data_IF_572259541873
#
_entry.id   IF_572259541873
#
_cell.length_a   1.000
_cell.length_b   1.000
_cell.length_c   1.000
_cell.angle_alpha   90.00
_cell.angle_beta   90.00
_cell.angle_gamma   90.00
#
_symmetry.space_group_name_H-M   'P 1'
#
loop_
_entity.id
_entity.type
_entity.pdbx_description
1 polymer ?
#
# COMPACT_ATOMS: atom_id res chain seq x y z
N UNK A 1 62.13 -30.72 40.43
CA UNK A 1 60.72 -31.00 40.09
C UNK A 1 59.48 -29.95 39.71
N UNK A 2 59.65 -29.00 38.53
CA UNK A 2 59.09 -27.74 38.39
C UNK A 2 57.26 -28.41 37.76
N UNK A 3 56.42 -28.14 38.30
CA UNK A 3 54.86 -27.59 37.65
C UNK A 3 54.62 -26.48 37.84
N UNK A 4 54.42 -25.74 36.46
CA UNK A 4 53.95 -24.37 36.61
C UNK A 4 52.47 -24.52 36.00
N UNK A 5 51.90 -23.48 36.87
CA UNK A 5 50.64 -23.99 36.18
C UNK A 5 50.06 -22.86 35.54
N UNK A 6 49.00 -23.31 33.91
CA UNK A 6 48.81 -22.62 32.59
C UNK A 6 47.25 -21.46 33.20
N UNK A 7 47.74 -20.63 33.42
CA UNK A 7 46.36 -19.38 33.19
C UNK A 7 45.64 -19.60 31.74
N UNK A 8 44.38 -19.70 31.63
CA UNK A 8 44.19 -19.45 30.02
C UNK A 8 43.22 -18.27 30.47
N UNK A 9 43.22 -17.64 29.47
CA UNK A 9 42.55 -16.62 28.53
C UNK A 9 41.27 -17.15 27.81
N UNK A 10 40.30 -16.27 28.25
CA UNK A 10 38.92 -15.98 28.43
C UNK A 10 38.45 -14.96 27.34
N UNK A 11 38.71 -14.89 26.09
CA UNK A 11 38.35 -14.01 25.22
C UNK A 11 36.66 -14.06 24.72
N UNK A 12 36.08 -13.07 25.51
CA UNK A 12 34.55 -13.26 24.91
C UNK A 12 34.58 -12.35 23.84
N UNK A 13 34.35 -13.31 22.71
CA UNK A 13 33.83 -12.47 21.08
C UNK A 13 32.29 -12.35 21.12
N UNK A 14 32.13 -11.49 21.31
CA UNK A 14 30.13 -11.04 21.41
C UNK A 14 30.27 -10.93 19.99
N UNK A 15 29.34 -11.56 19.61
CA UNK A 15 28.72 -11.88 18.08
C UNK A 15 27.73 -10.51 18.43
N UNK A 16 27.96 -9.79 17.49
CA UNK A 16 27.04 -8.28 16.91
C UNK A 16 25.93 -9.35 16.15
N UNK A 17 24.94 -9.94 16.67
CA UNK A 17 23.96 -10.37 16.10
C UNK A 17 23.66 -9.28 14.97
N UNK A 18 23.69 -9.09 13.84
CA UNK A 18 23.02 -8.31 12.73
C UNK A 18 21.56 -8.40 12.30
N UNK A 19 21.24 -7.80 13.45
CA UNK A 19 19.45 -7.81 13.63
C UNK A 19 18.99 -7.28 12.06
N UNK A 20 18.57 -8.54 11.22
CA UNK A 20 17.39 -8.27 10.10
C UNK A 20 16.28 -7.01 10.37
N UNK A 21 16.62 -6.24 9.68
CA UNK A 21 15.68 -5.08 9.70
C UNK A 21 14.08 -5.59 8.87
N UNK A 22 13.80 -6.44 9.32
CA UNK A 22 12.78 -7.53 8.93
C UNK A 22 11.41 -6.42 8.86
N UNK A 23 10.97 -5.81 9.94
CA UNK A 23 9.77 -5.07 10.07
C UNK A 23 10.36 -3.48 10.37
N UNK A 24 10.58 -2.86 8.56
CA UNK A 24 9.49 -1.80 8.86
C UNK A 24 8.12 -1.84 9.45
N UNK A 25 7.23 -1.16 9.69
CA UNK A 25 6.01 -1.10 9.63
C UNK A 25 5.38 -1.09 9.09
N UNK A 26 4.98 -1.84 8.10
CA UNK A 26 3.65 -1.35 7.22
C UNK A 26 3.06 -0.36 7.13
N UNK A 27 2.32 0.31 6.08
CA UNK A 27 1.53 1.76 5.90
C UNK A 27 0.37 1.40 7.18
N UNK A 28 0.42 2.04 8.08
CA UNK A 28 -0.70 2.08 9.08
C UNK A 28 -2.29 2.23 8.55
N UNK A 29 -2.79 1.09 8.56
CA UNK A 29 -4.44 1.63 8.07
C UNK A 29 -4.68 2.74 8.72
N UNK A 30 -4.75 3.30 9.89
CA UNK A 30 -5.28 4.09 10.36
C UNK A 30 -5.66 5.56 9.55
N UNK A 31 -3.71 5.64 9.20
CA UNK A 31 -3.86 6.34 7.94
C UNK A 31 -4.34 7.00 6.69
N UNK A 32 -5.17 5.86 6.32
CA UNK A 32 -5.91 5.75 4.96
C UNK A 32 -7.28 5.64 5.78
N UNK A 33 -7.93 5.50 6.85
CA UNK A 33 -9.51 5.93 7.33
C UNK A 33 -9.71 7.20 7.06
N UNK A 34 -11.10 7.00 6.16
CA UNK A 34 -11.91 8.44 6.08
C UNK A 34 -12.42 7.41 4.41
N UNK A 35 -13.17 9.27 4.06
CA UNK A 35 -13.85 9.06 3.17
C UNK A 35 -12.92 9.75 1.76
N UNK A 36 -13.25 9.48 0.70
CA UNK A 36 -12.10 9.44 -0.25
C UNK A 36 -12.56 9.64 -1.73
N UNK A 37 -12.59 10.88 -2.38
CA UNK A 37 -13.65 11.32 -3.44
C UNK A 37 -12.69 11.32 -4.74
N UNK A 38 -13.54 10.43 -5.77
CA UNK A 38 -12.22 10.46 -7.12
C UNK A 38 -12.01 11.91 -7.80
N UNK A 39 -11.03 12.38 -8.26
CA UNK A 39 -10.53 14.17 -8.68
C UNK A 39 -10.33 14.02 -10.37
N UNK A 40 -9.23 13.32 -9.84
CA UNK A 40 -8.43 12.92 -11.11
C UNK A 40 -8.55 11.48 -11.94
N UNK A 41 -8.60 10.69 -13.23
CA UNK A 41 -8.80 9.41 -14.08
C UNK A 41 -7.48 10.01 -14.70
N UNK A 42 -6.18 9.16 -14.98
CA UNK A 42 -5.51 9.14 -16.26
C UNK A 42 -5.44 8.14 -16.57
N UNK A 43 -6.16 7.63 -17.76
CA UNK A 43 -5.47 6.68 -18.75
C UNK A 43 -6.26 6.98 -20.14
N UNK A 44 -5.51 5.59 -20.53
CA UNK A 44 -5.79 5.81 -22.24
C UNK A 44 -7.44 5.47 -22.35
N UNK A 45 -7.85 6.58 -22.48
CA UNK A 45 -9.47 6.82 -22.52
C UNK A 45 -9.85 7.17 -23.54
N UNK A 46 -10.94 7.48 -24.69
CA UNK A 46 -11.25 8.06 -25.56
C UNK A 46 -11.32 9.57 -25.21
N UNK A 47 -11.35 10.59 -25.49
CA UNK A 47 -11.15 11.99 -24.82
C UNK A 47 -12.42 12.40 -24.75
N UNK A 48 -13.21 12.83 -23.82
CA UNK A 48 -14.18 13.61 -23.59
C UNK A 48 -14.69 12.92 -22.33
N UNK A 49 -14.43 11.78 -22.22
CA UNK A 49 -14.56 10.56 -21.25
C UNK A 49 -15.36 11.59 -20.05
N UNK A 50 -16.36 11.08 -18.73
CA UNK A 50 -16.71 11.95 -17.94
C UNK A 50 -16.00 11.52 -16.67
N UNK A 51 -15.35 12.19 -15.91
CA UNK A 51 -14.61 10.97 -14.68
C UNK A 51 -15.97 10.87 -14.03
N UNK A 52 -15.67 9.07 -13.73
CA UNK A 52 -17.19 8.48 -12.86
C UNK A 52 -17.30 9.57 -11.24
N UNK A 53 -18.69 9.13 -10.74
CA UNK A 53 -18.72 9.65 -9.56
C UNK A 53 -18.45 8.38 -8.89
N UNK A 54 -17.28 8.53 -8.08
CA UNK A 54 -16.64 7.57 -7.70
C UNK A 54 -16.05 8.00 -5.74
N UNK A 55 -16.42 7.08 -4.76
CA UNK A 55 -15.92 7.74 -3.71
C UNK A 55 -15.32 6.37 -2.97
N UNK A 56 -14.83 6.26 -2.25
CA UNK A 56 -14.14 5.32 -1.15
C UNK A 56 -14.16 5.61 0.08
N UNK A 57 -14.82 4.78 0.50
CA UNK A 57 -14.44 5.03 2.79
C UNK A 57 -13.70 3.39 2.92
N UNK A 58 -12.77 4.19 3.83
CA UNK A 58 -11.89 3.03 4.57
C UNK A 58 -12.03 2.92 6.02
N UNK A 59 -12.38 2.27 6.29
CA UNK A 59 -12.02 1.93 7.76
C UNK A 59 -10.97 1.49 8.30
N UNK A 60 -10.39 2.29 9.99
CA UNK A 60 -9.28 1.71 10.60
C UNK A 60 -9.06 0.25 10.96
N UNK A 61 -10.24 -0.62 10.49
CA UNK A 61 -10.38 -2.25 10.47
C UNK A 61 -9.88 -2.52 9.44
N UNK A 62 -9.47 -2.18 8.38
CA UNK A 62 -9.14 -2.54 7.00
C UNK A 62 -9.95 -3.50 5.95
N UNK A 63 -11.35 -2.26 6.50
CA UNK A 63 -12.41 -2.56 5.40
C UNK A 63 -12.72 -1.39 4.21
N UNK A 64 -13.29 -1.99 3.43
CA UNK A 64 -14.04 -0.51 2.64
C UNK A 64 -15.30 -0.47 2.20
N UNK A 65 -15.71 0.63 1.71
CA UNK A 65 -16.91 0.91 1.15
C UNK A 65 -16.80 2.02 0.26
N UNK A 66 -17.20 1.49 -1.44
CA UNK A 66 -16.97 1.77 -2.76
C UNK A 66 -18.59 2.32 -3.31
N UNK A 67 -18.38 3.75 -3.03
CA UNK A 67 -19.83 4.02 -3.99
C UNK A 67 -19.53 4.72 -5.44
N UNK A 68 -20.49 4.28 -6.19
CA UNK A 68 -20.11 4.81 -7.96
C UNK A 68 -21.65 4.95 -8.02
N UNK A 69 -21.75 6.67 -8.69
CA UNK A 69 -22.79 7.35 -8.91
C UNK A 69 -23.79 7.46 -7.68
N UNK A 70 -23.41 7.70 -6.68
CA UNK A 70 -24.26 7.60 -5.01
C UNK A 70 -24.54 6.50 -4.89
N UNK A 71 -24.42 5.24 -5.14
CA UNK A 71 -24.96 4.17 -5.10
C UNK A 71 -23.79 3.36 -4.34
N UNK A 72 -24.13 2.33 -3.47
CA UNK A 72 -22.94 1.64 -2.75
C UNK A 72 -22.83 0.05 -4.10
N UNK A 73 -21.61 0.26 -4.50
CA UNK A 73 -21.37 -0.44 -5.39
C UNK A 73 -21.01 -1.72 -4.74
N UNK A 74 -19.38 -2.07 -4.01
CA UNK A 74 -19.25 -2.73 -3.28
C UNK A 74 -18.62 -2.48 -2.02
N UNK A 75 -18.62 -3.49 -1.05
CA UNK A 75 -17.81 -3.37 0.28
C UNK A 75 -17.20 -4.77 0.26
N UNK A 76 -15.89 -4.76 1.02
CA UNK A 76 -14.62 -5.57 1.11
C UNK A 76 -13.74 -5.89 2.04
N UNK A 77 -12.39 -6.01 1.91
CA UNK A 77 -11.25 -5.62 2.86
C UNK A 77 -10.20 -4.69 2.12
N UNK A 78 -9.07 -4.39 2.59
CA UNK A 78 -8.19 -4.01 2.17
C UNK A 78 -7.24 -3.95 2.91
N UNK A 79 -6.01 -4.16 2.06
CA UNK A 79 -4.41 -4.80 2.66
C UNK A 79 -3.47 -4.29 1.72
N UNK A 80 -2.41 -4.07 2.37
CA UNK A 80 -0.70 -3.38 2.19
C UNK A 80 -0.01 -4.38 1.77
N UNK A 81 0.81 -4.52 0.76
CA UNK A 81 2.02 -5.32 0.65
C UNK A 81 3.19 -4.22 -0.18
N UNK A 82 4.32 -5.23 -0.14
CA UNK A 82 5.26 -3.99 -1.09
C UNK A 82 5.42 -5.20 -2.59
N UNK A 83 5.57 -4.08 -3.17
CA UNK A 83 5.39 -4.90 -4.72
C UNK A 83 6.30 -3.54 -5.83
N UNK A 84 6.42 -4.10 -6.73
CA UNK A 84 7.13 -3.26 -7.95
C UNK A 84 6.78 -1.77 -8.71
N UNK A 85 7.05 -0.79 -8.26
CA UNK A 85 6.63 0.29 -8.40
C UNK A 85 6.42 0.11 -10.20
N UNK A 86 5.15 0.95 -10.23
CA UNK A 86 5.26 1.18 -12.09
C UNK A 86 6.57 2.16 -12.59
N UNK A 87 7.34 1.40 -13.52
CA UNK A 87 8.12 2.17 -14.86
C UNK A 87 9.32 1.42 -14.15
N UNK A 88 9.50 0.32 -13.23
CA UNK A 88 10.81 -0.51 -13.44
C UNK A 88 11.89 0.11 -12.52
N UNK A 89 11.84 0.84 -11.56
CA UNK A 89 12.82 1.02 -10.67
C UNK A 89 12.89 -0.09 -9.78
N UNK A 90 14.09 0.46 -9.29
CA UNK A 90 14.57 -0.87 -8.50
C UNK A 90 14.03 -0.86 -6.75
N UNK A 91 13.21 0.06 -6.48
CA UNK A 91 12.90 0.09 -5.43
C UNK A 91 11.14 0.15 -5.06
N UNK A 92 11.30 -1.14 -3.64
CA UNK A 92 10.01 -1.38 -3.93
C UNK A 92 9.03 -0.02 -3.39
N UNK A 93 7.42 -0.33 -3.71
CA UNK A 93 6.19 0.62 -3.32
C UNK A 93 5.53 -0.22 -2.84
N UNK A 94 5.21 0.61 -2.16
CA UNK A 94 3.65 -0.09 -0.90
C UNK A 94 2.64 0.02 -2.36
N UNK A 95 2.23 -1.78 -1.93
CA UNK A 95 0.91 -1.77 -3.07
C UNK A 95 -0.34 -1.70 -2.22
N UNK A 96 -1.19 -0.98 -2.33
CA UNK A 96 -2.56 -1.79 -1.93
C UNK A 96 -3.87 -2.62 -2.89
N UNK A 97 -4.06 -3.40 -1.96
CA UNK A 97 -4.93 -4.48 -2.23
C UNK A 97 -6.05 -4.10 -1.72
N UNK A 98 -7.20 -4.31 -2.91
CA UNK A 98 -8.67 -4.35 -2.11
C UNK A 98 -9.22 -4.88 -2.83
N UNK A 99 -10.05 -6.20 -1.88
CA UNK A 99 -10.76 -7.08 -2.20
C UNK A 99 -12.44 -7.13 -1.81
N UNK A 100 -13.11 -7.32 -2.83
CA UNK A 100 -14.42 -6.95 -2.99
C UNK A 100 -14.94 -8.31 -2.48
N UNK A 101 -15.61 -8.10 -1.52
CA UNK A 101 -16.96 -9.17 -1.21
C UNK A 101 -17.65 -9.65 -1.88
N UNK A 102 -17.98 -9.23 -3.24
CA UNK A 102 -18.85 -9.70 -4.46
C UNK A 102 -17.89 -9.74 -5.40
N UNK A 103 -17.60 -11.19 -6.28
CA UNK A 103 -16.56 -11.65 -7.08
C UNK A 103 -16.61 -10.67 -8.48
N UNK A 104 -16.02 -10.05 -9.20
CA UNK A 104 -16.26 -9.80 -10.56
C UNK A 104 -16.34 -8.30 -10.48
N UNK A 105 -16.48 -7.79 -9.24
CA UNK A 105 -16.58 -6.28 -9.17
C UNK A 105 -15.34 -5.36 -9.05
N UNK A 106 -15.64 -4.48 -10.18
CA UNK A 106 -14.41 -3.35 -10.12
C UNK A 106 -14.37 -2.70 -8.87
N UNK A 107 -12.47 -2.72 -8.27
CA UNK A 107 -12.11 -2.12 -7.51
C UNK A 107 -10.77 -1.69 -7.77
N UNK A 108 -10.61 -0.17 -7.13
CA UNK A 108 -8.86 -0.14 -7.54
C UNK A 108 -8.15 -0.47 -6.81
N UNK A 109 -6.75 -1.09 -7.45
CA UNK A 109 -5.89 -1.60 -6.51
C UNK A 109 -4.29 -0.81 -7.26
N UNK A 110 -3.19 -1.51 -7.02
CA UNK A 110 -1.39 -1.15 -7.15
C UNK A 110 -1.06 -0.50 -6.11
N UNK A 111 -0.28 0.79 -6.59
CA UNK A 111 1.01 1.15 -6.09
C UNK A 111 0.42 2.61 -5.43
N UNK A 112 0.64 2.38 -4.13
CA UNK A 112 -0.10 3.33 -3.40
C UNK A 112 0.67 4.63 -2.57
N UNK A 113 0.33 6.07 -2.82
CA UNK A 113 0.78 6.86 -2.38
C UNK A 113 -0.64 7.98 -1.54
N UNK A 114 -0.19 7.94 -0.54
CA UNK A 114 -0.94 9.05 0.37
C UNK A 114 -0.09 10.31 0.74
N UNK A 115 -0.42 11.27 0.69
CA UNK A 115 0.52 12.28 1.03
C UNK A 115 -0.79 13.49 1.17
N UNK A 116 -1.29 14.18 2.80
CA UNK A 116 -1.71 15.28 2.99
C UNK A 116 -3.58 14.31 2.81
N UNK A 117 -3.98 14.94 1.67
CA UNK A 117 -5.40 14.57 1.39
C UNK A 117 -5.77 14.11 -0.03
N UNK A 118 -4.24 13.93 -0.08
CA UNK A 118 -4.30 13.40 -1.63
C UNK A 118 -4.20 11.67 -1.51
N UNK A 119 -4.85 10.89 -2.36
CA UNK A 119 -4.57 9.49 -2.59
C UNK A 119 -4.46 8.79 -3.88
N UNK A 120 -3.29 8.25 -4.01
CA UNK A 120 -3.33 8.32 -5.55
C UNK A 120 -3.21 6.53 -5.71
N UNK A 121 -3.58 6.20 -6.60
CA UNK A 121 -3.88 4.34 -6.65
C UNK A 121 -3.35 4.17 -8.14
N UNK A 122 -2.39 3.77 -8.24
CA UNK A 122 -1.71 3.77 -9.32
C UNK A 122 -1.84 2.22 -10.26
N UNK A 123 -2.79 1.76 -11.30
CA UNK A 123 -2.52 0.25 -11.36
C UNK A 123 -1.27 -0.62 -12.03
N UNK A 124 -0.17 0.51 -12.53
CA UNK A 124 0.95 -0.09 -12.87
C UNK A 124 0.07 -1.04 -14.22
N UNK A 125 -0.42 -1.68 -14.55
CA UNK A 125 -1.04 -2.52 -16.02
C UNK A 125 0.36 -1.55 -16.93
N UNK A 126 0.88 -2.54 -17.86
CA UNK A 126 1.65 -2.62 -19.02
C UNK A 126 1.45 -1.46 -19.95
N UNK A 127 2.02 -0.30 -19.87
CA UNK A 127 2.93 1.02 -20.43
C UNK A 127 1.70 2.36 -20.16
N UNK A 128 0.37 2.07 -19.87
CA UNK A 128 -0.63 3.22 -19.72
C UNK A 128 -1.44 3.12 -18.67
N UNK A 129 -1.28 2.05 -17.78
CA UNK A 129 -2.74 1.84 -16.85
C UNK A 129 -3.22 2.66 -16.07
N UNK A 130 -4.73 2.74 -16.19
CA UNK A 130 -5.49 3.69 -15.07
C UNK A 130 -4.66 4.35 -13.64
N UNK A 131 -4.55 5.50 -13.97
CA UNK A 131 -4.33 5.90 -12.22
C UNK A 131 -5.16 6.63 -11.55
N UNK A 132 -5.62 6.64 -10.62
CA UNK A 132 -6.64 6.98 -9.81
C UNK A 132 -6.04 7.76 -9.05
N UNK A 133 -6.61 9.22 -8.47
CA UNK A 133 -6.50 10.54 -7.42
C UNK A 133 -7.49 10.67 -7.19
N UNK A 134 -7.60 10.45 -5.80
CA UNK A 134 -8.98 10.91 -5.17
C UNK A 134 -8.29 12.14 -3.85
N UNK A 135 -9.28 12.58 -3.21
CA UNK A 135 -9.12 13.46 -2.43
C UNK A 135 -9.77 13.09 -1.38
N UNK A 136 -9.22 13.32 0.03
CA UNK A 136 -9.93 12.84 1.57
C UNK A 136 -11.34 14.06 1.13
N UNK A 137 -12.30 13.53 1.92
CA UNK A 137 -13.76 14.22 2.05
C UNK A 137 -13.25 15.00 3.53
N UNK A 138 -13.87 15.90 3.58
CA UNK A 138 -14.23 16.49 5.65
C UNK A 138 -15.38 15.69 5.99
#
# INVERSE_FOLDING_TARGET
MKKTAASFLLLAASLGGCKHDADSPGPDPGTLAGSWRLTDRQCYCPAGQPLPDEQITFDASGHFQLFRGGALATVGSYAFSQGMPCGGSSTNATQITLTAATPNVYVPHGAYTQQNNTLVIDQCSVADGPKYTYTRQP
#
